data_IF_377485211076
#
_entry.id   IF_377485211076
#
_cell.length_a   1.000
_cell.length_b   1.000
_cell.length_c   1.000
_cell.angle_alpha   90.00
_cell.angle_beta   90.00
_cell.angle_gamma   90.00
#
_symmetry.space_group_name_H-M   'P 1'
#
loop_
_entity.id
_entity.type
_entity.pdbx_description
1 polymer ?
#
# COMPACT_ATOMS: atom_id res chain seq x y z
N UNK A 1 -11.41 -17.28 -28.98
CA UNK A 1 -11.56 -15.86 -28.75
C UNK A 1 -11.56 -16.10 -26.82
N UNK A 2 -12.06 -17.16 -26.30
CA UNK A 2 -11.71 -17.43 -24.74
C UNK A 2 -10.56 -18.13 -24.49
N UNK A 3 -10.09 -18.88 -25.21
CA UNK A 3 -8.57 -19.44 -25.43
C UNK A 3 -7.43 -18.48 -25.28
N UNK A 4 -8.05 -16.83 -25.86
CA UNK A 4 -7.02 -16.37 -26.25
C UNK A 4 -6.59 -15.43 -24.90
N UNK A 5 -7.84 -15.24 -24.10
CA UNK A 5 -7.59 -14.36 -23.29
C UNK A 5 -7.30 -15.19 -21.33
N UNK A 6 -7.33 -16.64 -21.65
CA UNK A 6 -7.23 -17.53 -20.96
C UNK A 6 -5.68 -17.75 -20.80
N UNK A 7 -5.03 -17.76 -22.05
CA UNK A 7 -3.28 -17.52 -22.00
C UNK A 7 -2.90 -16.32 -21.30
N UNK A 8 -3.30 -14.98 -21.27
CA UNK A 8 -2.99 -13.60 -20.81
C UNK A 8 -3.05 -13.56 -19.30
N UNK A 9 -4.24 -14.14 -19.05
CA UNK A 9 -4.76 -14.10 -17.48
C UNK A 9 -3.63 -15.22 -16.42
N UNK A 10 -3.08 -16.51 -17.43
CA UNK A 10 -1.90 -17.27 -16.60
C UNK A 10 -0.40 -16.84 -16.33
N UNK A 11 -0.52 -16.19 -17.30
CA UNK A 11 1.25 -15.43 -17.16
C UNK A 11 1.14 -13.69 -16.92
N UNK A 12 0.43 -13.96 -15.88
CA UNK A 12 0.84 -11.94 -15.03
C UNK A 12 0.60 -10.85 -15.68
N UNK A 13 -0.20 -11.08 -16.64
CA UNK A 13 -0.58 -9.81 -17.73
C UNK A 13 -0.98 -8.54 -17.25
N UNK A 14 -0.50 -7.46 -17.01
CA UNK A 14 -1.03 -6.33 -16.61
C UNK A 14 -1.93 -6.07 -17.20
N UNK A 15 -2.68 -4.94 -16.29
CA UNK A 15 -4.49 -4.97 -16.78
C UNK A 15 -4.38 -4.11 -18.08
N UNK A 16 -3.13 -3.63 -18.41
CA UNK A 16 -3.74 -2.55 -19.53
C UNK A 16 -3.60 -3.65 -20.14
N UNK A 17 -2.08 -4.45 -20.34
CA UNK A 17 -2.12 -5.64 -21.52
C UNK A 17 -3.58 -6.11 -22.04
N UNK A 18 -4.28 -6.40 -21.13
CA UNK A 18 -5.72 -6.82 -21.20
C UNK A 18 -6.56 -6.21 -21.88
N UNK A 19 -6.53 -4.57 -21.82
CA UNK A 19 -6.97 -3.24 -22.20
C UNK A 19 -6.98 -3.75 -23.72
N UNK A 20 -5.84 -3.88 -24.24
CA UNK A 20 -5.14 -3.44 -25.40
C UNK A 20 -5.43 -4.55 -26.28
N UNK A 21 -5.29 -5.82 -25.78
CA UNK A 21 -6.11 -7.05 -26.26
C UNK A 21 -7.56 -6.95 -26.60
N UNK A 22 -8.31 -6.04 -25.76
CA UNK A 22 -9.66 -6.29 -25.93
C UNK A 22 -10.10 -5.18 -27.17
N UNK A 23 -9.27 -4.15 -27.61
CA UNK A 23 -9.19 -3.06 -27.99
C UNK A 23 -9.02 -3.40 -29.60
N UNK A 24 -7.92 -4.32 -29.69
CA UNK A 24 -7.51 -4.87 -31.01
C UNK A 24 -8.73 -5.85 -31.35
N UNK A 25 -8.62 -6.73 -30.43
CA UNK A 25 -9.99 -8.31 -31.13
C UNK A 25 -11.09 -7.22 -31.35
N UNK A 26 -12.01 -6.49 -30.66
CA UNK A 26 -12.91 -5.95 -30.99
C UNK A 26 -13.08 -4.39 -31.87
N UNK A 27 -11.90 -4.43 -32.39
CA UNK A 27 -11.98 -3.11 -33.48
C UNK A 27 -12.17 -1.43 -32.84
N UNK A 28 -11.76 -1.68 -31.66
CA UNK A 28 -11.99 -0.22 -30.73
C UNK A 28 -11.27 0.79 -30.78
N UNK A 29 -11.49 2.05 -30.75
CA UNK A 29 -10.83 3.21 -30.77
C UNK A 29 -9.97 3.12 -29.65
N UNK A 30 -10.81 3.29 -28.63
CA UNK A 30 -10.45 3.13 -26.83
C UNK A 30 -10.73 1.97 -26.17
N UNK A 31 -10.34 1.53 -24.93
CA UNK A 31 -10.75 1.38 -23.77
C UNK A 31 -10.52 1.27 -22.48
N UNK A 32 -11.62 1.62 -22.09
CA UNK A 32 -10.99 2.47 -20.44
C UNK A 32 -11.91 1.01 -19.17
N UNK A 33 -11.21 0.98 -17.97
CA UNK A 33 -11.85 0.09 -16.98
C UNK A 33 -11.66 1.22 -16.15
N UNK A 34 -12.68 1.64 -15.18
CA UNK A 34 -13.15 2.84 -14.36
C UNK A 34 -13.79 2.11 -13.33
N UNK A 35 -13.31 2.57 -12.02
CA UNK A 35 -14.29 2.31 -10.77
C UNK A 35 -15.09 3.60 -10.68
N UNK A 36 -16.42 2.73 -9.70
CA UNK A 36 -17.33 3.79 -9.35
C UNK A 36 -18.42 3.86 -10.09
N UNK A 37 -19.37 4.76 -9.99
CA UNK A 37 -20.97 4.45 -10.67
C UNK A 37 -20.39 5.26 -11.87
N UNK A 38 -21.71 4.73 -12.51
CA UNK A 38 -21.76 5.18 -13.83
C UNK A 38 -21.57 7.08 -14.56
N UNK A 39 -21.73 7.76 -13.37
CA UNK A 39 -21.64 9.03 -13.79
C UNK A 39 -20.25 10.06 -13.34
N UNK A 40 -19.34 9.34 -13.00
CA UNK A 40 -17.85 9.36 -12.99
C UNK A 40 -17.23 8.61 -11.88
N UNK A 41 -16.15 8.32 -12.43
CA UNK A 41 -15.01 7.48 -11.42
C UNK A 41 -13.74 7.16 -11.63
N UNK A 42 -12.33 6.74 -10.98
CA UNK A 42 -11.40 7.50 -11.39
C UNK A 42 -11.27 5.97 -12.40
N UNK A 43 -10.23 6.06 -13.55
CA UNK A 43 -9.63 5.61 -14.71
C UNK A 43 -8.38 4.74 -13.92
N UNK A 44 -8.98 3.30 -13.95
CA UNK A 44 -8.10 2.02 -13.57
C UNK A 44 -7.03 1.87 -14.27
N UNK A 45 -7.00 1.96 -15.72
CA UNK A 45 -6.57 1.15 -16.63
C UNK A 45 -7.36 1.86 -18.05
N UNK A 46 -6.70 2.38 -19.17
CA UNK A 46 -6.61 2.31 -20.19
C UNK A 46 -6.47 1.79 -21.75
N UNK A 47 -6.60 1.59 -22.94
CA UNK A 47 -6.18 1.77 -23.57
C UNK A 47 -7.02 2.09 -25.03
N UNK A 48 -5.99 2.41 -25.96
CA UNK A 48 -6.17 3.38 -26.70
C UNK A 48 -6.13 5.10 -26.84
N UNK A 49 -6.84 5.57 -27.98
CA UNK A 49 -7.03 6.78 -27.98
C UNK A 49 -8.35 7.68 -27.11
N UNK A 50 -8.48 9.02 -26.51
CA UNK A 50 -9.47 9.60 -26.02
C UNK A 50 -10.31 8.34 -25.48
N UNK A 51 -9.42 7.95 -24.26
CA UNK A 51 -10.21 7.14 -23.27
C UNK A 51 -11.73 7.36 -22.83
N UNK A 52 -12.69 6.82 -22.97
CA UNK A 52 -14.15 7.08 -22.20
C UNK A 52 -13.27 6.98 -20.53
N UNK A 53 -14.37 8.42 -20.39
CA UNK A 53 -13.98 8.10 -18.41
C UNK A 53 -15.89 7.91 -17.72
N UNK A 54 -16.96 8.25 -18.89
CA UNK A 54 -17.57 8.13 -18.21
C UNK A 54 -19.05 6.70 -19.23
N UNK A 55 -19.88 6.13 -18.42
CA UNK A 55 -20.88 5.78 -18.60
C UNK A 55 -21.72 6.28 -20.02
N UNK A 56 -21.81 7.57 -20.28
CA UNK A 56 -22.54 8.75 -20.93
C UNK A 56 -21.34 9.08 -22.46
N UNK A 57 -20.06 8.58 -22.32
CA UNK A 57 -19.34 9.06 -23.27
C UNK A 57 -18.92 7.42 -24.19
N UNK A 58 -19.01 6.35 -23.32
CA UNK A 58 -18.99 5.43 -24.11
C UNK A 58 -20.21 4.38 -25.19
N UNK A 59 -19.57 4.07 -26.38
CA UNK A 59 -20.49 3.35 -27.64
C UNK A 59 -21.13 2.11 -26.86
N UNK A 60 -20.55 1.48 -26.18
CA UNK A 60 -20.84 0.47 -25.46
C UNK A 60 -20.76 0.11 -23.75
N UNK A 61 -21.23 0.41 -23.06
CA UNK A 61 -20.84 -0.22 -21.62
C UNK A 61 -21.03 -1.21 -20.88
N UNK A 62 -19.97 -1.63 -20.25
CA UNK A 62 -20.63 -2.84 -19.39
C UNK A 62 -20.06 -2.96 -18.19
N UNK A 63 -20.94 -2.93 -17.41
CA UNK A 63 -21.22 -3.35 -16.05
C UNK A 63 -20.16 -4.32 -14.96
N UNK A 64 -19.31 -4.43 -14.05
CA UNK A 64 -18.98 -5.16 -13.73
C UNK A 64 -18.66 -5.32 -12.51
N UNK A 65 -19.42 -6.65 -11.79
CA UNK A 65 -20.02 -6.54 -10.38
C UNK A 65 -21.55 -7.45 -10.49
N UNK A 66 -21.70 -7.56 -8.96
CA UNK A 66 -23.25 -8.10 -8.86
C UNK A 66 -23.67 -6.82 -7.97
N UNK A 67 -25.07 -6.57 -8.44
CA UNK A 67 -25.91 -5.74 -7.91
C UNK A 67 -25.27 -5.72 -6.50
N UNK A 68 -25.23 -4.07 -5.64
CA UNK A 68 -25.03 -4.18 -3.83
C UNK A 68 -23.47 -4.54 -4.28
N UNK A 69 -22.35 -4.66 -5.25
CA UNK A 69 -20.95 -4.28 -4.96
C UNK A 69 -20.62 -3.36 -4.69
N UNK A 70 -19.74 -2.56 -3.65
CA UNK A 70 -19.44 -1.36 -2.87
C UNK A 70 -18.67 -0.97 -4.19
N UNK A 71 -17.70 -1.94 -4.70
CA UNK A 71 -16.70 -1.14 -5.99
C UNK A 71 -16.72 -1.59 -7.39
N UNK A 72 -18.18 -1.07 -7.74
CA UNK A 72 -18.65 -0.96 -8.54
C UNK A 72 -17.60 -0.46 -10.07
N UNK A 73 -17.42 -1.31 -10.92
CA UNK A 73 -16.43 -1.42 -11.92
C UNK A 73 -17.40 -1.52 -13.42
N UNK A 74 -16.60 -0.36 -14.19
CA UNK A 74 -17.30 0.00 -15.80
C UNK A 74 -16.01 -0.33 -16.49
N UNK A 75 -16.55 -1.28 -17.88
CA UNK A 75 -15.36 -1.62 -18.89
C UNK A 75 -16.76 -0.73 -20.15
N UNK A 76 -15.59 0.21 -20.04
CA UNK A 76 -16.49 1.87 -21.42
C UNK A 76 -15.49 1.25 -22.58
N UNK A 77 -16.09 1.40 -23.70
CA UNK A 77 -15.56 1.07 -25.21
C UNK A 77 -16.07 2.48 -25.68
N UNK A 78 -14.93 2.70 -26.52
CA UNK A 78 -15.19 3.67 -28.28
C UNK A 78 -15.23 3.04 -29.20
N UNK A 79 -15.74 3.66 -30.31
CA UNK A 79 -15.89 2.92 -31.81
C UNK A 79 -16.95 2.10 -32.15
N UNK A 80 -16.79 1.14 -32.54
CA UNK A 80 -17.82 0.28 -33.34
C UNK A 80 -18.57 -0.27 -31.82
N UNK A 81 -20.29 -0.27 -32.05
CA UNK A 81 -21.03 -0.49 -31.09
C UNK A 81 -21.47 -1.77 -31.04
N UNK A 82 -20.91 -2.79 -30.13
CA UNK A 82 -21.17 -4.00 -29.87
C UNK A 82 -22.45 -5.25 -29.98
N UNK A 83 -21.95 -6.32 -30.80
CA UNK A 83 -23.07 -7.02 -30.52
C UNK A 83 -23.38 -7.39 -29.27
N UNK A 84 -25.23 -7.88 -28.68
CA UNK A 84 -25.17 -8.12 -27.36
C UNK A 84 -24.76 -9.31 -27.08
N UNK A 85 -23.94 -10.59 -28.65
CA UNK A 85 -23.36 -11.42 -28.00
C UNK A 85 -21.84 -11.26 -28.10
N UNK A 86 -21.08 -10.74 -28.51
CA UNK A 86 -20.02 -9.86 -28.12
C UNK A 86 -19.60 -8.84 -26.60
N UNK A 87 -20.79 -8.31 -26.06
CA UNK A 87 -21.05 -7.96 -24.45
C UNK A 87 -20.60 -8.75 -23.68
N UNK A 88 -22.04 -10.02 -24.13
CA UNK A 88 -21.84 -11.45 -23.31
C UNK A 88 -20.57 -11.69 -22.93
N UNK A 89 -19.36 -12.03 -23.88
CA UNK A 89 -18.19 -12.82 -23.71
C UNK A 89 -17.04 -11.93 -23.35
N UNK A 90 -17.41 -10.60 -23.74
CA UNK A 90 -16.85 -9.40 -22.89
C UNK A 90 -16.69 -9.26 -21.41
N UNK A 91 -18.13 -8.99 -21.06
CA UNK A 91 -18.51 -9.19 -19.38
C UNK A 91 -17.67 -10.10 -18.93
N UNK A 92 -17.61 -11.83 -19.39
CA UNK A 92 -16.39 -12.14 -18.82
C UNK A 92 -15.02 -11.64 -18.38
N UNK A 93 -14.50 -11.16 -19.34
CA UNK A 93 -12.93 -11.20 -19.64
C UNK A 93 -13.08 -9.30 -18.92
N UNK A 94 -14.27 -8.43 -18.48
CA UNK A 94 -14.22 -7.62 -17.73
C UNK A 94 -14.42 -7.64 -16.16
N UNK A 95 -15.15 -9.01 -15.56
CA UNK A 95 -14.92 -9.42 -14.49
C UNK A 95 -13.37 -9.90 -14.14
N UNK A 96 -12.63 -10.22 -15.02
CA UNK A 96 -11.08 -10.61 -15.08
C UNK A 96 -9.84 -9.48 -14.91
N UNK A 97 -10.35 -8.46 -15.64
CA UNK A 97 -10.41 -6.99 -15.54
C UNK A 97 -10.31 -6.66 -14.40
N UNK A 98 -11.54 -6.33 -13.94
CA UNK A 98 -12.06 -6.15 -12.17
C UNK A 98 -11.18 -6.62 -10.99
N UNK A 99 -11.12 -7.92 -11.01
CA UNK A 99 -10.56 -9.03 -10.44
C UNK A 99 -8.80 -8.55 -10.04
N UNK A 100 -7.97 -8.03 -11.56
CA UNK A 100 -6.93 -7.84 -11.97
C UNK A 100 -6.23 -6.46 -10.82
N UNK A 101 -7.42 -5.71 -11.07
CA UNK A 101 -7.39 -4.07 -10.43
C UNK A 101 -7.67 -4.17 -9.21
N UNK A 102 -8.38 -5.16 -8.10
CA UNK A 102 -8.70 -5.16 -7.08
C UNK A 102 -7.88 -6.11 -6.34
N UNK A 103 -6.62 -6.44 -7.09
CA UNK A 103 -5.81 -7.48 -7.03
C UNK A 103 -4.61 -6.45 -6.17
N UNK A 104 -4.42 -6.13 -7.64
CA UNK A 104 -3.24 -5.03 -7.72
C UNK A 104 -3.50 -3.81 -6.31
N UNK A 105 -4.47 -3.09 -6.39
CA UNK A 105 -5.27 -2.21 -5.06
C UNK A 105 -4.60 -2.96 -3.85
N UNK A 106 -4.89 -4.16 -3.58
CA UNK A 106 -5.00 -4.84 -2.18
C UNK A 106 -3.32 -5.68 -2.48
N UNK A 107 -2.57 -5.56 -2.88
CA UNK A 107 -1.14 -5.79 -2.97
C UNK A 107 -0.23 -4.66 -2.86
N UNK A 108 -1.05 -3.31 -3.19
CA UNK A 108 -0.09 -2.20 -3.23
C UNK A 108 -0.47 -1.96 -1.33
N UNK A 109 -1.93 -2.23 -0.93
CA UNK A 109 -2.37 -1.83 0.78
C UNK A 109 -1.52 -2.74 1.63
N UNK A 110 -1.19 -3.80 1.04
CA UNK A 110 -0.68 -5.17 1.89
C UNK A 110 1.19 -4.79 2.18
N UNK A 111 1.41 -3.73 0.98
CA UNK A 111 3.06 -3.70 0.85
C UNK A 111 3.02 -2.51 1.54
N UNK A 112 2.53 -1.30 1.65
CA UNK A 112 2.07 -0.01 2.49
C UNK A 112 2.10 -0.81 4.07
N UNK A 113 1.48 -1.48 4.40
CA UNK A 113 1.17 -2.01 5.84
C UNK A 113 2.23 -2.67 5.96
N UNK A 114 3.12 -3.34 5.65
CA UNK A 114 4.21 -4.21 6.15
C UNK A 114 5.27 -2.80 5.94
N UNK A 115 5.56 -1.95 5.42
CA UNK A 115 6.41 -1.28 5.09
C UNK A 115 6.62 -0.09 6.56
N UNK A 116 4.96 -0.12 6.93
CA UNK A 116 4.66 0.42 8.53
C UNK A 116 5.31 -0.49 9.61
N UNK A 117 4.90 -1.41 9.73
CA UNK A 117 5.21 -2.47 10.34
C UNK A 117 6.30 -2.72 10.47
N UNK A 118 7.41 -2.88 9.41
CA UNK A 118 8.94 -2.95 9.55
C UNK A 118 9.32 -1.92 10.45
N UNK A 119 9.02 -0.34 9.67
CA UNK A 119 9.54 1.01 10.35
C UNK A 119 9.37 1.02 12.39
N UNK A 120 8.08 0.45 12.48
CA UNK A 120 7.29 0.22 14.06
C UNK A 120 8.28 -0.47 14.68
N UNK A 121 8.84 -1.96 14.12
CA UNK A 121 9.58 -2.84 14.68
C UNK A 121 10.91 -2.43 15.19
N UNK A 122 11.57 -1.64 13.85
CA UNK A 122 12.89 -0.94 14.01
C UNK A 122 12.73 0.07 14.95
N UNK A 123 12.21 0.57 14.92
CA UNK A 123 11.75 1.79 16.28
C UNK A 123 11.80 1.45 17.46
N UNK A 124 11.08 0.51 17.85
CA UNK A 124 11.19 -0.37 19.06
C UNK A 124 12.68 -1.30 19.67
N UNK A 125 13.07 -1.96 18.34
CA UNK A 125 13.89 -2.45 18.84
C UNK A 125 15.10 -1.09 19.26
N UNK A 126 15.17 0.05 18.71
CA UNK A 126 16.54 0.88 18.68
C UNK A 126 16.08 1.47 20.03
N UNK A 127 14.82 1.96 20.13
CA UNK A 127 14.39 2.55 21.48
C UNK A 127 14.48 1.19 22.79
N UNK A 128 14.75 -0.06 22.38
CA UNK A 128 14.84 -0.61 23.50
C UNK A 128 16.17 -0.84 24.01
N UNK A 129 17.02 -0.91 22.51
CA UNK A 129 18.46 -1.20 22.54
C UNK A 129 18.85 0.73 23.13
N UNK A 130 18.62 1.55 22.98
CA UNK A 130 19.06 2.84 23.74
C UNK A 130 18.64 2.94 25.21
N UNK A 131 17.40 2.11 25.57
CA UNK A 131 16.77 2.58 26.84
C UNK A 131 17.99 1.38 28.11
N UNK A 132 18.62 0.49 27.30
CA UNK A 132 19.01 -0.45 27.93
C UNK A 132 20.47 0.21 28.18
N UNK A 133 21.01 0.51 27.47
CA UNK A 133 22.50 1.58 27.42
C UNK A 133 22.48 2.30 28.33
N UNK A 134 21.54 3.59 27.86
CA UNK A 134 21.45 4.54 29.00
C UNK A 134 21.22 4.16 30.88
N UNK A 135 20.59 2.71 30.87
CA UNK A 135 19.73 2.21 32.01
C UNK A 135 21.09 2.08 32.82
N UNK A 136 22.54 1.37 33.02
CA UNK A 136 23.61 1.63 33.31
C UNK A 136 24.16 2.51 33.94
N UNK A 137 24.54 3.62 32.86
CA UNK A 137 24.93 4.94 33.46
C UNK A 137 24.20 5.55 34.32
N UNK A 138 22.69 5.94 34.23
CA UNK A 138 22.12 6.53 34.83
C UNK A 138 21.72 5.91 36.48
N UNK A 139 22.17 4.37 36.14
CA UNK A 139 21.84 3.99 37.58
C UNK A 139 22.99 3.74 38.50
N UNK A 140 24.17 4.32 38.08
CA UNK A 140 25.54 4.52 38.30
C UNK A 140 25.41 5.95 39.06
N UNK A 141 25.34 6.84 38.29
CA UNK A 141 24.96 8.26 38.57
C UNK A 141 24.07 8.63 39.93
N UNK A 142 23.14 7.61 39.67
CA UNK A 142 22.30 7.81 40.44
C UNK A 142 22.44 7.34 42.01
N UNK A 143 22.85 6.19 42.40
CA UNK A 143 23.60 5.64 43.17
C UNK A 143 24.42 6.71 43.68
N UNK A 144 25.77 7.07 43.22
CA UNK A 144 26.28 8.09 43.61
C UNK A 144 26.17 9.38 43.74
N UNK A 145 25.33 10.39 43.64
CA UNK A 145 24.29 10.91 44.15
C UNK A 145 23.60 11.13 45.34
N UNK A 146 23.22 9.42 45.02
CA UNK A 146 21.92 9.12 46.32
C UNK A 146 22.99 8.91 47.60
N UNK A 147 24.45 8.59 47.32
CA UNK A 147 25.76 8.24 48.38
C UNK A 147 25.87 9.91 48.96
N UNK A 148 26.28 10.80 47.93
CA UNK A 148 26.38 12.29 48.39
C UNK A 148 25.38 13.21 49.18
N UNK A 149 24.09 12.52 49.33
CA UNK A 149 23.06 13.00 50.15
C UNK A 149 22.74 12.73 51.11
N UNK A 150 23.54 11.47 51.59
CA UNK A 150 22.89 10.59 53.08
C UNK A 150 23.74 11.35 53.75
N UNK A 151 23.15 11.47 54.85
CA UNK A 151 23.60 12.14 56.00
C UNK A 151 24.54 10.96 57.17
N UNK A 152 24.17 10.02 56.95
CA UNK A 152 24.14 9.01 57.80
C UNK A 152 25.72 8.49 57.35
N UNK A 153 26.86 8.85 56.49
CA UNK A 153 28.05 8.81 56.01
C UNK A 153 29.07 9.89 56.08
N UNK A 154 30.16 10.09 56.94
CA UNK A 154 31.03 11.22 56.54
C UNK A 154 31.85 10.86 55.56
N UNK A 155 31.56 11.06 54.51
CA UNK A 155 32.83 10.73 52.90
C UNK A 155 34.12 11.68 53.61
N UNK A 156 35.27 11.47 53.23
CA UNK A 156 36.81 12.32 52.85
C UNK A 156 36.26 13.36 51.53
N UNK A 157 37.00 14.56 51.53
CA UNK A 157 36.98 14.90 50.28
C UNK A 157 37.43 13.95 49.34
N UNK A 158 38.57 12.81 49.48
CA UNK A 158 39.03 12.56 47.98
C UNK A 158 37.68 11.56 47.95
N UNK A 159 36.84 10.59 48.77
CA UNK A 159 35.75 9.85 48.35
C UNK A 159 34.41 10.59 47.91
N UNK A 160 34.19 12.24 48.17
CA UNK A 160 33.66 12.98 47.53
C UNK A 160 33.91 12.94 46.16
N UNK A 161 35.07 13.46 45.90
CA UNK A 161 35.57 13.70 44.27
C UNK A 161 35.70 12.27 43.63
N UNK A 162 35.70 11.43 44.03
CA UNK A 162 35.34 10.27 43.28
C UNK A 162 34.07 10.27 43.30
N UNK A 163 33.28 9.88 44.26
CA UNK A 163 31.24 9.78 43.88
C UNK A 163 31.56 10.93 42.47
N UNK A 164 32.11 12.24 42.65
CA UNK A 164 31.31 13.27 41.87
C UNK A 164 31.93 12.73 40.28
N UNK A 165 33.37 12.62 40.45
CA UNK A 165 33.74 11.58 38.69
C UNK A 165 33.02 10.84 38.14
N UNK A 166 32.39 10.01 39.07
CA UNK A 166 31.61 8.97 38.78
C UNK A 166 30.51 9.20 38.07
N UNK A 167 29.38 10.42 38.51
CA UNK A 167 28.51 11.08 38.80
C UNK A 167 28.38 11.84 36.49
N UNK A 168 29.97 12.55 36.85
CA UNK A 168 30.34 12.96 35.49
C UNK A 168 30.49 11.71 34.77
N UNK A 169 31.42 11.19 34.66
CA UNK A 169 31.19 9.92 33.91
C UNK A 169 30.62 9.15 33.26
N UNK A 170 29.68 9.29 34.68
CA UNK A 170 27.98 8.37 33.60
C UNK A 170 26.97 9.08 33.04
N UNK A 171 26.82 10.36 33.23
CA UNK A 171 26.01 11.15 31.91
C UNK A 171 26.81 12.08 31.12
N UNK A 172 28.12 11.98 30.67
CA UNK A 172 28.88 12.26 29.45
C UNK A 172 28.79 10.97 28.35
N UNK A 173 28.25 9.45 29.15
CA UNK A 173 28.47 8.43 28.18
C UNK A 173 27.20 8.54 27.44
#
# INVERSE_FOLDING_TARGET
>A
LLALFAGSVLRGADLNTLLERIREAYAQQSVSLVHGDAHGGGVVGCAGSDPCVTVEDADTAIEVGSEGDPEEFWLLLAGRTLTARDRRVLSAVANQAAGLARQTELTEEAGKAEAIARADELRRSLLSAVSHDLRTPLAAAKAAVSSLRSDDIGFSPEDTAELLATVEESIDQ
#
